data_IF_145532538444
#
_entry.id   IF_145532538444
#
_cell.length_a   1.000
_cell.length_b   1.000
_cell.length_c   1.000
_cell.angle_alpha   90.00
_cell.angle_beta   90.00
_cell.angle_gamma   90.00
#
_symmetry.space_group_name_H-M   'P 1'
#
loop_
_entity.id
_entity.type
_entity.pdbx_description
1 polymer ?
#
# COMPACT_ATOMS: atom_id res chain seq x y z
N UNK A 1 -15.56 -10.64 4.26
CA UNK A 1 -14.38 -10.03 4.10
C UNK A 1 -13.98 -8.69 3.53
N UNK A 2 -13.36 -7.64 4.51
CA UNK A 2 -13.45 -6.83 4.56
C UNK A 2 -12.34 -6.17 3.47
N UNK A 3 -12.64 -4.85 2.86
CA UNK A 3 -11.56 -4.37 1.66
C UNK A 3 -12.14 -2.85 1.34
N UNK A 4 -11.17 -2.35 1.98
CA UNK A 4 -10.50 -1.07 1.99
C UNK A 4 -10.33 -0.43 1.15
N UNK A 5 -10.52 1.09 0.15
CA UNK A 5 -9.68 1.63 -0.88
C UNK A 5 -8.76 3.18 -0.24
N UNK A 6 -7.99 3.46 -0.75
CA UNK A 6 -8.08 5.06 -0.79
C UNK A 6 -6.87 5.31 -1.69
N UNK A 7 -7.05 6.74 -2.39
CA UNK A 7 -6.71 6.96 -3.69
C UNK A 7 -6.81 7.03 -4.82
N UNK A 8 -6.40 6.84 -5.95
CA UNK A 8 -6.34 6.34 -7.31
C UNK A 8 -5.87 4.81 -8.04
N UNK A 9 -7.67 4.26 -7.91
CA UNK A 9 -7.38 2.93 -8.62
C UNK A 9 -7.35 2.93 -10.26
N UNK A 10 -7.16 3.64 -10.79
CA UNK A 10 -6.36 3.74 -12.33
C UNK A 10 -5.32 3.77 -12.36
N UNK A 11 -4.24 3.32 -11.06
CA UNK A 11 -3.00 3.09 -11.32
C UNK A 11 -2.75 2.42 -11.92
N UNK A 12 -1.46 2.92 -12.80
CA UNK A 12 -0.45 2.13 -13.86
C UNK A 12 0.19 0.93 -13.52
N UNK A 13 0.56 0.99 -12.28
CA UNK A 13 1.40 -0.16 -11.80
C UNK A 13 0.47 -0.75 -10.30
N UNK A 14 0.53 -1.91 -10.35
CA UNK A 14 0.39 -2.58 -8.80
C UNK A 14 1.07 -3.40 -8.14
N UNK A 15 1.31 -3.38 -7.14
CA UNK A 15 2.27 -4.18 -5.98
C UNK A 15 1.65 -5.08 -5.24
N UNK A 16 1.64 -5.97 -5.03
CA UNK A 16 1.39 -7.02 -3.49
C UNK A 16 2.12 -7.01 -2.68
N UNK A 17 1.33 -6.63 -1.66
CA UNK A 17 2.15 -7.17 -0.33
C UNK A 17 1.75 -8.07 0.47
N UNK A 18 2.07 -9.31 0.93
CA UNK A 18 1.85 -10.40 1.52
C UNK A 18 1.05 -11.03 0.10
N UNK A 19 0.94 -12.20 0.82
CA UNK A 19 0.61 -13.37 -0.47
C UNK A 19 -1.06 -13.41 -0.29
N UNK A 20 -1.36 -13.09 -1.59
CA UNK A 20 -3.06 -13.20 -1.83
C UNK A 20 -3.64 -14.25 -2.00
N UNK A 21 -3.20 -16.01 -1.71
CA UNK A 21 -3.81 -17.00 -1.30
C UNK A 21 -4.26 -17.21 -0.26
N UNK A 22 -3.41 -16.12 1.03
CA UNK A 22 -3.73 -16.23 2.92
C UNK A 22 -5.01 -15.07 3.02
N UNK A 23 -5.85 -14.76 2.18
CA UNK A 23 -7.27 -13.66 2.84
C UNK A 23 -6.87 -12.72 3.26
N UNK A 24 -5.73 -12.16 3.17
CA UNK A 24 -4.81 -11.09 3.98
C UNK A 24 -3.73 -10.40 3.43
N UNK A 25 -4.22 -9.36 2.49
CA UNK A 25 -2.60 -8.84 1.79
C UNK A 25 -3.58 -7.26 1.36
N UNK A 26 -2.14 -6.65 1.22
CA UNK A 26 -2.57 -5.44 0.33
C UNK A 26 -2.11 -5.27 -0.96
N UNK A 27 -2.35 -3.98 -1.90
CA UNK A 27 -1.97 -3.49 -3.14
C UNK A 27 -2.15 -2.66 -3.31
N UNK A 28 -0.63 -2.18 -4.25
CA UNK A 28 -0.04 -0.55 -3.89
C UNK A 28 -0.27 -0.09 -5.12
N UNK A 29 -0.56 1.00 -5.19
CA UNK A 29 -0.54 1.12 -7.14
C UNK A 29 0.05 2.57 -7.05
N UNK A 30 1.07 2.35 -8.31
CA UNK A 30 1.93 3.02 -8.48
C UNK A 30 1.83 3.81 -9.78
N UNK A 31 2.27 5.38 -9.99
CA UNK A 31 2.34 5.92 -11.08
C UNK A 31 3.34 7.00 -10.71
N UNK A 32 4.26 6.21 -11.98
CA UNK A 32 6.10 6.82 -12.33
C UNK A 32 6.84 6.81 -10.65
N UNK A 33 6.60 5.64 -10.05
CA UNK A 33 7.23 5.06 -8.76
C UNK A 33 6.80 6.14 -7.48
N UNK A 34 5.90 6.89 -7.59
CA UNK A 34 4.77 7.46 -7.04
C UNK A 34 3.61 6.20 -6.49
N UNK A 35 3.63 6.26 -4.82
CA UNK A 35 2.29 5.75 -4.79
C UNK A 35 1.09 6.75 -4.27
N UNK A 36 0.41 6.35 -5.54
CA UNK A 36 -0.90 6.89 -6.34
C UNK A 36 -2.21 6.23 -5.26
N UNK A 37 -1.93 4.73 -4.64
CA UNK A 37 -3.49 3.86 -4.34
C UNK A 37 -2.93 2.88 -3.56
N UNK A 38 -4.13 2.69 -2.44
CA UNK A 38 -3.47 1.47 -1.77
C UNK A 38 -4.93 0.87 -1.69
N UNK A 39 -5.04 -0.47 -1.46
CA UNK A 39 -6.17 -1.09 -1.08
C UNK A 39 -5.38 -2.60 -0.14
N UNK A 40 -6.36 -1.97 0.86
CA UNK A 40 -6.42 -3.29 2.48
C UNK A 40 -7.27 -4.40 2.05
N UNK A 41 -6.87 -5.71 2.12
CA UNK A 41 -7.76 -7.32 2.46
C UNK A 41 -7.63 -7.64 3.46
N UNK A 42 -8.77 -7.56 4.42
CA UNK A 42 -8.88 -7.53 5.99
C UNK A 42 -7.51 -7.38 6.57
N UNK A 43 -7.40 -6.46 6.37
CA UNK A 43 -5.82 -5.52 7.00
C UNK A 43 -6.39 -3.94 7.51
N UNK A 44 -7.93 -3.33 7.85
CA UNK A 44 -8.08 -2.58 7.94
C UNK A 44 -7.28 -1.71 8.96
N UNK A 45 -6.53 -2.41 9.72
CA UNK A 45 -5.73 -1.61 10.87
C UNK A 45 -4.44 -0.62 10.10
N UNK A 46 -4.04 -1.37 9.14
CA UNK A 46 -3.24 -0.46 7.97
C UNK A 46 -4.00 0.54 7.30
N UNK A 47 -4.83 0.72 7.09
CA UNK A 47 -5.59 1.63 6.09
C UNK A 47 -4.88 3.39 6.48
N UNK A 48 -5.29 3.46 8.04
CA UNK A 48 -4.50 4.64 8.10
C UNK A 48 -3.31 4.93 7.51
N UNK A 49 -2.40 4.09 7.86
CA UNK A 49 -1.05 4.85 7.22
C UNK A 49 -0.72 4.53 5.99
N UNK A 50 -1.27 3.34 5.10
CA UNK A 50 -1.32 3.43 3.75
C UNK A 50 -2.24 5.04 3.32
N UNK A 51 -3.43 5.34 3.76
CA UNK A 51 -3.68 6.20 3.22
C UNK A 51 -2.55 7.73 3.66
N UNK A 52 -2.05 8.12 4.59
CA UNK A 52 -0.96 9.07 4.67
C UNK A 52 -0.06 8.83 3.36
N UNK A 53 0.55 7.62 3.38
CA UNK A 53 1.60 7.41 2.41
C UNK A 53 0.97 7.64 0.86
N UNK A 54 0.13 7.78 0.57
CA UNK A 54 -0.82 7.55 -0.81
C UNK A 54 -0.81 9.66 -0.84
N UNK A 55 -1.58 10.17 0.12
CA UNK A 55 -2.00 11.48 0.38
C UNK A 55 -0.33 12.63 0.38
N UNK A 56 0.78 11.45 0.77
CA UNK A 56 2.46 11.78 0.50
C UNK A 56 2.60 11.43 -0.79
N UNK A 57 2.18 10.94 -1.85
CA UNK A 57 2.27 10.47 -2.94
C UNK A 57 4.09 9.67 -2.75
N UNK A 58 3.81 9.37 -1.70
CA UNK A 58 5.30 8.52 -1.49
C UNK A 58 6.07 7.43 -2.52
N UNK A 59 7.54 8.16 -2.49
CA UNK A 59 8.22 7.18 -3.30
C UNK A 59 9.15 6.37 -2.85
N UNK A 60 9.33 4.83 -3.00
CA UNK A 60 9.75 3.97 -2.55
C UNK A 60 10.27 3.00 -3.25
N UNK A 61 11.56 2.00 -2.96
CA UNK A 61 11.80 1.50 -3.68
C UNK A 61 10.67 0.06 -4.41
N UNK A 62 10.27 -0.73 -4.65
CA UNK A 62 9.31 -1.39 -5.03
C UNK A 62 9.38 -2.81 -3.69
N UNK A 63 10.77 -3.31 -3.45
CA UNK A 63 11.05 -3.97 -2.83
C UNK A 63 10.77 -3.53 -0.85
N UNK A 64 10.73 -2.47 -0.68
CA UNK A 64 10.12 -1.61 0.23
C UNK A 64 8.09 -2.18 0.47
N UNK A 65 7.92 -1.72 -0.57
CA UNK A 65 6.63 -1.72 -0.47
C UNK A 65 5.96 -3.14 -0.70
N UNK A 66 6.70 -4.34 -1.13
CA UNK A 66 6.88 -5.69 -1.12
C UNK A 66 6.74 -6.22 0.37
N UNK A 67 7.55 -6.16 0.98
CA UNK A 67 8.51 -6.52 2.63
C UNK A 67 7.03 -6.31 3.56
N UNK A 68 6.37 -7.41 4.05
CA UNK A 68 4.88 -7.45 4.45
C UNK A 68 5.68 -7.20 6.13
N UNK A 69 7.25 -7.42 6.54
CA UNK A 69 7.93 -7.04 7.64
C UNK A 69 8.03 -5.80 7.91
N UNK A 70 7.95 -4.78 7.03
CA UNK A 70 8.01 -3.55 7.41
C UNK A 70 6.78 -2.38 7.94
N UNK A 71 6.98 -2.14 8.68
CA UNK A 71 5.89 -0.95 9.50
C UNK A 71 5.26 0.13 8.29
N UNK A 72 3.90 -0.13 7.72
CA UNK A 72 3.59 1.31 7.03
C UNK A 72 3.95 2.37 7.98
N UNK A 73 3.65 2.60 9.19
CA UNK A 73 3.23 3.61 10.28
C UNK A 73 5.12 4.28 10.30
N UNK A 74 5.82 3.14 10.29
CA UNK A 74 7.56 3.97 10.23
C UNK A 74 8.19 4.23 8.85
N UNK A 75 7.27 3.42 7.71
CA UNK A 75 7.38 4.20 6.32
C UNK A 75 7.30 5.54 6.31
N UNK A 76 6.14 5.94 6.80
CA UNK A 76 5.76 7.75 6.87
C UNK A 76 7.16 8.88 7.02
N UNK A 77 7.90 8.39 8.15
CA UNK A 77 9.32 8.89 8.36
C UNK A 77 10.08 8.66 7.59
N UNK A 78 9.98 7.92 6.85
CA UNK A 78 10.82 7.59 5.39
C UNK A 78 11.02 8.03 3.79
N UNK A 79 9.56 8.56 3.96
CA UNK A 79 8.80 8.78 2.77
C UNK A 79 8.07 10.28 2.69
#
# INVERSE_FOLDING_TARGET
>A
MNIQFAGDMAAAQWIVRGEMDESRFMLFGLNDGALVAAITVNQAREMRSAKLLVDKRARLAAEVWRDPRQSLRALLNAA
#
